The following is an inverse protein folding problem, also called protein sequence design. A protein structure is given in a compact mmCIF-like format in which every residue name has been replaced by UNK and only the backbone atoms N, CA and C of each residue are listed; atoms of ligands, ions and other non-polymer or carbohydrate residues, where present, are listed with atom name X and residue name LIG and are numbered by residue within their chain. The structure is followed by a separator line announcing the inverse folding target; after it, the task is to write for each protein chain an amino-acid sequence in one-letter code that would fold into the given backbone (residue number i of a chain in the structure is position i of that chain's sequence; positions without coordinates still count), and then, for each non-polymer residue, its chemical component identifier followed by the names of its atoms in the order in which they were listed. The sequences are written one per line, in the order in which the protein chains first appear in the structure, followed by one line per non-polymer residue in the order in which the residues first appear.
data_IF_785743791390
#
_entry.id   IF_785743791390
#
_cell.length_a   1.000
_cell.length_b   1.000
_cell.length_c   1.000
_cell.angle_alpha   90.00
_cell.angle_beta   90.00
_cell.angle_gamma   90.00
#
_symmetry.space_group_name_H-M   'P 1'
#
loop_
_entity.id
_entity.type
_entity.pdbx_description
1 polymer ?
#
# COMPACT_ATOMS: atom_id res chain seq x y z
N UNK A 1 3.95 30.58 -12.32
CA UNK A 1 4.61 29.39 -12.52
C UNK A 1 3.62 28.82 -11.10
N UNK A 2 2.92 28.26 -11.16
CA UNK A 2 2.22 27.70 -9.79
C UNK A 2 3.12 26.88 -8.91
N UNK A 3 3.60 27.14 -7.47
CA UNK A 3 4.50 26.02 -6.58
C UNK A 3 3.57 25.10 -6.73
N UNK A 4 3.99 23.49 -7.01
CA UNK A 4 3.22 22.64 -6.44
C UNK A 4 2.99 22.38 -5.42
N UNK A 5 1.47 21.83 -4.84
CA UNK A 5 1.93 21.77 -3.54
C UNK A 5 2.76 20.69 -2.36
N UNK A 6 3.34 21.24 -1.54
CA UNK A 6 3.88 20.62 -0.34
C UNK A 6 3.85 19.11 0.21
N UNK A 7 4.15 18.35 -0.13
CA UNK A 7 3.38 16.88 0.15
C UNK A 7 3.35 16.76 1.90
N UNK A 8 1.92 16.67 2.23
CA UNK A 8 2.21 16.17 3.60
C UNK A 8 2.88 14.90 4.26
N UNK A 9 3.03 15.43 5.32
CA UNK A 9 4.06 14.08 5.95
C UNK A 9 3.77 14.25 7.52
N UNK A 10 4.08 13.13 8.21
CA UNK A 10 3.53 12.65 9.56
C UNK A 10 4.35 11.39 9.97
N UNK A 11 4.11 11.01 11.41
CA UNK A 11 4.72 9.44 11.80
C UNK A 11 3.74 8.66 11.72
N UNK A 12 3.97 7.26 11.68
CA UNK A 12 2.86 6.27 12.18
C UNK A 12 3.74 5.04 12.57
N UNK A 13 2.95 3.88 12.64
CA UNK A 13 3.76 3.14 13.26
C UNK A 13 3.54 1.50 11.83
N UNK A 14 4.87 1.10 11.52
CA UNK A 14 5.08 0.20 10.74
C UNK A 14 5.25 -1.35 11.36
N UNK A 15 4.43 -2.18 11.01
CA UNK A 15 4.24 -3.82 11.47
C UNK A 15 4.62 -4.62 10.36
N UNK A 16 5.96 -5.29 10.58
CA UNK A 16 6.26 -6.31 9.87
C UNK A 16 5.35 -7.42 10.30
N UNK A 17 4.71 -8.46 9.02
CA UNK A 17 4.00 -9.54 8.76
C UNK A 17 4.85 -10.36 8.75
N UNK A 18 6.13 -10.52 8.89
CA UNK A 18 6.83 -11.46 8.23
C UNK A 18 6.07 -12.39 7.41
N UNK A 19 6.32 -13.57 6.75
CA UNK A 19 5.36 -14.64 6.19
C UNK A 19 4.38 -15.24 7.18
N UNK A 20 3.30 -14.70 5.90
CA UNK A 20 2.22 -15.55 6.85
C UNK A 20 1.08 -16.12 6.17
N UNK A 21 0.27 -16.95 6.41
CA UNK A 21 -0.58 -17.91 5.47
C UNK A 21 -1.48 -17.01 4.72
N UNK A 22 -2.45 -16.82 3.58
CA UNK A 22 -3.14 -16.34 3.44
C UNK A 22 -4.59 -16.17 4.32
N UNK A 23 -4.89 -17.10 4.92
CA UNK A 23 -5.96 -17.26 5.72
C UNK A 23 -6.05 -16.09 6.76
N UNK A 24 -4.76 -16.27 7.88
CA UNK A 24 -4.38 -15.12 9.05
C UNK A 24 -4.28 -13.99 7.82
N UNK A 25 -3.63 -13.63 6.54
CA UNK A 25 -4.18 -12.15 5.89
C UNK A 25 -5.51 -12.08 5.83
N UNK A 26 -6.24 -12.93 4.99
CA UNK A 26 -7.76 -12.92 4.98
C UNK A 26 -8.44 -12.35 6.40
N UNK A 27 -8.43 -12.89 7.36
CA UNK A 27 -8.75 -12.06 8.60
C UNK A 27 -8.47 -10.96 9.09
N UNK A 28 -7.40 -10.25 8.49
CA UNK A 28 -7.33 -8.95 8.48
C UNK A 28 -8.01 -8.21 7.35
N UNK A 29 -7.77 -8.37 6.28
CA UNK A 29 -8.64 -8.13 5.19
C UNK A 29 -10.00 -7.89 5.73
N UNK A 30 -10.50 -8.54 6.59
CA UNK A 30 -12.52 -8.19 6.41
C UNK A 30 -12.86 -7.40 7.30
N UNK A 31 -11.81 -6.49 7.62
CA UNK A 31 -11.81 -4.99 7.91
C UNK A 31 -11.66 -3.56 6.99
N UNK A 32 -10.66 -4.63 6.12
CA UNK A 32 -10.66 -3.73 5.10
C UNK A 32 -12.20 -2.89 4.10
N UNK A 33 -11.53 -1.58 3.76
CA UNK A 33 -12.95 -0.68 3.04
C UNK A 33 -12.76 -1.16 1.65
N UNK A 34 -11.68 -1.41 1.25
CA UNK A 34 -11.23 -1.40 -0.34
C UNK A 34 -9.60 -2.36 -0.35
N UNK A 35 -9.48 -3.31 -1.67
CA UNK A 35 -8.35 -3.81 -1.48
C UNK A 35 -8.39 -3.51 -3.17
N UNK A 36 -6.65 -3.27 -3.41
CA UNK A 36 -6.46 -3.07 -4.76
C UNK A 36 -5.58 -4.53 -4.89
N UNK A 37 -5.28 -5.10 -6.12
CA UNK A 37 -3.97 -6.51 -6.80
C UNK A 37 -4.38 -6.27 -8.31
N UNK A 38 -2.63 -7.06 -8.35
CA UNK A 38 -2.70 -7.44 -9.76
C UNK A 38 -2.97 -8.78 -10.05
N UNK A 39 -3.62 -9.67 -10.99
CA UNK A 39 -3.31 -10.46 -11.26
C UNK A 39 -2.89 -11.09 -13.02
N UNK A 40 -3.64 -12.13 -13.13
CA UNK A 40 -3.19 -12.10 -14.69
C UNK A 40 -4.37 -11.59 -15.83
N UNK A 41 -5.17 -11.35 -15.59
CA UNK A 41 -6.35 -10.20 -15.74
C UNK A 41 -6.04 -9.06 -15.78
N UNK A 42 -5.23 -8.34 -15.11
CA UNK A 42 -4.54 -6.95 -14.76
C UNK A 42 -4.82 -6.11 -13.26
N UNK A 43 -5.47 -5.29 -12.99
CA UNK A 43 -5.29 -4.48 -11.90
C UNK A 43 -6.82 -4.59 -11.42
N UNK A 44 -7.08 -4.39 -10.27
CA UNK A 44 -8.24 -4.66 -9.66
C UNK A 44 -8.21 -3.85 -8.47
N UNK A 45 -9.69 -3.45 -8.44
CA UNK A 45 -10.01 -2.51 -7.31
C UNK A 45 -11.10 -2.99 -6.37
N UNK A 46 -10.98 -3.37 -5.35
CA UNK A 46 -12.75 -4.01 -4.52
C UNK A 46 -12.20 -4.77 -3.32
N UNK A 47 -13.97 -5.68 -3.03
CA UNK A 47 -13.67 -5.79 -2.02
C UNK A 47 -12.65 -6.81 -1.55
N UNK A 48 -11.76 -7.69 -1.05
CA UNK A 48 -11.14 -8.42 -0.60
C UNK A 48 -11.24 -9.67 -1.33
N UNK A 49 -10.48 -10.35 -2.29
CA UNK A 49 -10.62 -11.53 -3.09
C UNK A 49 -10.57 -12.79 -2.28
N UNK A 50 -11.71 -13.94 -2.43
CA UNK A 50 -12.08 -14.78 -1.80
C UNK A 50 -11.05 -15.99 -1.87
N UNK A 51 -10.13 -15.78 -2.43
CA UNK A 51 -8.78 -16.76 -2.68
C UNK A 51 -7.50 -15.98 -2.99
N UNK A 52 -6.52 -16.10 -2.31
CA UNK A 52 -4.82 -15.45 -2.83
C UNK A 52 -4.89 -15.24 -4.51
N UNK A 53 -5.12 -14.28 -4.93
CA UNK A 53 -4.38 -13.58 -6.04
C UNK A 53 -3.17 -14.36 -6.80
N UNK A 54 -3.03 -15.17 -7.54
CA UNK A 54 -2.02 -15.89 -8.09
C UNK A 54 -0.39 -15.11 -8.44
N UNK A 55 0.56 -14.79 -7.31
CA UNK A 55 1.81 -14.08 -7.79
C UNK A 55 1.56 -12.62 -7.82
N UNK A 56 0.92 -11.48 -7.11
CA UNK A 56 0.27 -10.59 -6.50
C UNK A 56 1.56 -9.90 -5.71
N UNK A 57 0.93 -8.41 -6.24
CA UNK A 57 1.07 -7.21 -4.94
C UNK A 57 -0.29 -6.81 -4.68
N UNK A 58 -0.64 -7.08 -3.32
CA UNK A 58 -2.11 -7.09 -2.81
C UNK A 58 -1.70 -5.38 -1.52
N UNK A 59 -2.48 -4.48 -1.95
CA UNK A 59 -2.89 -3.26 -1.17
C UNK A 59 -4.31 -3.34 -0.60
N UNK A 60 -4.15 -2.96 1.26
CA UNK A 60 -5.91 -2.75 1.38
C UNK A 60 -5.79 -1.70 2.24
N UNK A 61 -6.55 -0.97 2.52
CA UNK A 61 -6.58 0.01 3.15
C UNK A 61 -8.18 -0.16 4.23
N UNK A 62 -7.73 0.51 5.47
CA UNK A 62 -8.96 0.98 6.12
C UNK A 62 -8.80 2.31 6.35
N UNK A 63 -9.77 3.46 7.45
CA UNK A 63 -9.26 4.97 8.03
C UNK A 63 -7.95 4.92 8.97
N UNK A 64 -7.78 3.58 9.46
CA UNK A 64 -6.29 3.49 10.73
C UNK A 64 -5.36 2.77 9.78
N UNK A 65 -5.77 1.67 8.88
CA UNK A 65 -4.21 1.77 8.34
C UNK A 65 -4.44 1.12 7.05
N UNK A 66 -2.96 0.82 6.78
CA UNK A 66 -3.01 -0.11 5.04
C UNK A 66 -2.06 -0.80 5.41
N UNK A 67 -2.23 -1.74 4.38
CA UNK A 67 -1.29 -2.90 3.88
C UNK A 67 -0.96 -3.00 2.97
N UNK A 68 0.10 -3.06 2.73
CA UNK A 68 1.35 -3.78 1.86
C UNK A 68 1.60 -4.93 1.92
N UNK A 69 1.58 -6.14 0.61
CA UNK A 69 2.13 -7.46 0.72
C UNK A 69 2.21 -7.97 -0.64
N UNK A 70 3.29 -9.03 -0.54
CA UNK A 70 3.15 -9.65 -1.97
C UNK A 70 3.07 -10.98 -1.18
N UNK A 71 2.04 -11.69 -2.64
CA UNK A 71 1.68 -12.74 -2.55
C UNK A 71 2.29 -13.80 -3.06
N UNK A 72 2.70 -14.86 -2.05
CA UNK A 72 3.13 -15.93 -2.91
C UNK A 72 2.73 -17.47 -2.76
N UNK A 73 1.40 -17.86 -3.82
CA UNK A 73 0.89 -18.62 -3.71
C UNK A 73 -0.32 -18.42 -2.24
N UNK A 74 -0.16 -19.59 -1.57
CA UNK A 74 -1.01 -19.50 -0.12
C UNK A 74 -0.05 -18.60 0.91
N UNK A 75 0.66 -17.95 1.04
CA UNK A 75 1.64 -17.07 1.95
C UNK A 75 1.80 -16.11 0.97
N UNK A 76 1.73 -14.72 2.25
CA UNK A 76 2.18 -13.42 1.56
C UNK A 76 3.13 -12.77 2.78
N UNK A 77 3.76 -11.82 2.65
CA UNK A 77 4.91 -11.21 2.80
C UNK A 77 4.83 -9.71 3.05
N UNK A 78 4.66 -9.16 3.77
CA UNK A 78 4.52 -8.12 3.81
C UNK A 78 4.46 -7.23 5.22
N UNK A 79 3.60 -5.55 5.38
CA UNK A 79 4.01 -5.26 6.44
C UNK A 79 2.37 -4.17 6.42
N UNK A 80 1.76 -4.16 7.54
CA UNK A 80 1.43 -3.09 7.87
C UNK A 80 1.34 -1.75 8.62
N UNK A 81 1.12 -0.69 7.51
CA UNK A 81 0.94 1.17 8.10
C UNK A 81 -0.04 1.52 8.66
N UNK A 82 0.09 1.44 10.49
CA UNK A 82 -0.60 1.86 11.32
C UNK A 82 -1.21 3.13 11.50
N UNK A 83 -1.89 4.16 10.85
CA UNK A 83 -1.80 5.41 10.69
C UNK A 83 -2.17 6.23 12.37
N UNK A 84 -3.07 5.92 13.32
CA UNK A 84 -3.25 6.03 14.78
C UNK A 84 -2.18 5.11 15.16
N UNK A 85 -2.18 5.78 16.63
CA UNK A 85 -1.30 5.10 17.43
C UNK A 85 -2.25 3.65 18.05
N UNK A 86 -1.52 2.49 17.82
CA UNK A 86 -1.66 0.86 17.90
C UNK A 86 -2.56 1.01 19.55
N UNK A 87 -3.72 0.95 19.42
CA UNK A 87 -4.35 0.57 21.54
C UNK A 87 -3.73 -0.54 21.89
N UNK A 88 -2.54 -1.62 21.23
CA UNK A 88 -2.10 -2.68 21.94
C UNK A 88 -0.93 -2.70 21.78
N UNK A 89 0.18 -3.33 22.31
CA UNK A 89 1.47 -3.65 22.39
C UNK A 89 1.89 -4.57 21.50
N UNK A 90 1.48 -4.70 20.27
CA UNK A 90 2.03 -5.34 19.09
C UNK A 90 3.64 -5.51 19.20
N UNK A 91 3.61 -6.68 19.08
CA UNK A 91 5.37 -6.96 19.27
C UNK A 91 5.80 -6.57 17.87
N UNK A 92 7.01 -5.75 17.99
CA UNK A 92 7.41 -5.36 16.43
C UNK A 92 6.48 -4.13 15.41
N UNK A 93 6.50 -3.04 16.46
CA UNK A 93 5.99 -1.88 16.20
C UNK A 93 7.23 -0.66 15.96
N UNK A 94 7.73 -0.65 14.69
CA UNK A 94 8.45 0.75 14.22
C UNK A 94 8.06 2.16 14.29
N UNK A 95 8.07 3.18 15.04
CA UNK A 95 7.57 4.38 14.68
C UNK A 95 8.38 4.57 13.63
N UNK A 96 7.55 4.91 12.00
CA UNK A 96 8.42 5.55 10.62
C UNK A 96 7.52 7.06 10.47
N UNK A 97 8.51 7.83 9.93
CA UNK A 97 7.98 8.86 8.79
C UNK A 97 7.58 8.41 7.05
N UNK A 98 6.40 9.47 7.00
CA UNK A 98 6.01 9.17 5.65
C UNK A 98 5.42 9.90 5.30
N UNK A 99 5.77 10.66 3.91
CA UNK A 99 5.30 11.38 3.24
C UNK A 99 4.06 11.26 2.03
N UNK A 100 3.02 11.69 1.94
CA UNK A 100 2.14 11.73 1.31
C UNK A 100 2.06 12.61 0.00
N UNK A 101 1.88 11.88 -0.73
CA UNK A 101 1.57 12.29 -2.33
C UNK A 101 0.51 11.84 -2.69
N UNK A 102 -0.76 12.49 -3.81
CA UNK A 102 -1.81 12.56 -4.27
C UNK A 102 -0.97 12.55 -5.84
N UNK A 103 -1.65 11.47 -6.53
CA UNK A 103 -1.40 11.04 -7.91
C UNK A 103 -2.52 10.53 -8.36
N UNK A 104 -2.60 10.46 -10.20
CA UNK A 104 -3.52 9.54 -10.54
C UNK A 104 -3.21 8.29 -11.08
N UNK A 105 -4.05 7.56 -10.73
CA UNK A 105 -3.87 5.73 -11.53
C UNK A 105 -3.87 6.05 -12.94
N UNK A 106 -3.38 5.01 -13.77
CA UNK A 106 -2.85 5.58 -14.78
C UNK A 106 -4.11 5.54 -15.83
N UNK A 107 -3.94 6.43 -16.89
CA UNK A 107 -4.73 7.04 -17.49
C UNK A 107 -5.05 6.01 -18.52
N UNK A 108 -6.62 5.90 -19.05
CA UNK A 108 -6.93 4.98 -20.22
C UNK A 108 -5.93 4.66 -21.13
N UNK A 109 -4.89 5.32 -22.07
CA UNK A 109 -4.51 4.55 -22.98
C UNK A 109 -3.08 4.26 -22.29
N UNK A 110 -3.35 4.12 -21.22
CA UNK A 110 -1.46 3.30 -20.48
C UNK A 110 -2.03 1.93 -21.27
N UNK A 111 -0.86 1.25 -21.28
CA UNK A 111 -0.53 -0.06 -22.17
C UNK A 111 0.22 -1.37 -21.34
N UNK A 112 1.16 -0.83 -20.19
CA UNK A 112 2.10 -1.35 -19.58
C UNK A 112 1.86 -2.38 -18.50
N UNK A 113 0.59 -2.57 -18.45
CA UNK A 113 -0.04 -3.37 -17.66
C UNK A 113 -0.98 -4.26 -17.85
N UNK A 114 -0.99 -4.47 -19.42
CA UNK A 114 -2.67 -5.30 -19.86
C UNK A 114 -3.60 -3.84 -20.31
N UNK A 115 -5.08 -4.67 -20.42
CA UNK A 115 -6.24 -4.37 -20.54
C UNK A 115 -6.46 -3.42 -19.10
N UNK A 116 -6.70 -2.19 -19.30
CA UNK A 116 -6.97 -1.51 -17.61
C UNK A 116 -9.26 -1.29 -18.10
N UNK A 117 -9.61 -1.67 -16.88
CA UNK A 117 -11.03 -1.58 -16.57
C UNK A 117 -10.77 -0.26 -16.20
N UNK A 118 -12.01 0.56 -16.75
CA UNK A 118 -12.76 1.73 -16.66
C UNK A 118 -12.69 2.71 -15.38
N UNK A 119 -12.83 1.15 -14.45
CA UNK A 119 -12.62 1.53 -12.92
C UNK A 119 -11.70 1.64 -11.94
N UNK A 120 -10.49 1.25 -13.06
CA UNK A 120 -9.33 1.48 -12.41
C UNK A 120 -8.11 2.79 -12.61
N UNK A 121 -8.88 3.23 -13.96
CA UNK A 121 -8.05 4.07 -14.58
C UNK A 121 -8.63 5.86 -14.09
N UNK A 122 -7.72 6.58 -13.96
CA UNK A 122 -7.69 7.98 -13.98
C UNK A 122 -8.55 8.23 -12.62
N UNK A 123 -7.81 7.32 -11.35
CA UNK A 123 -8.48 7.33 -9.92
C UNK A 123 -7.73 8.26 -9.44
N UNK A 124 -7.82 8.84 -8.43
CA UNK A 124 -7.46 10.12 -7.01
C UNK A 124 -6.66 8.76 -6.34
N UNK A 125 -5.27 8.66 -5.91
CA UNK A 125 -4.48 7.56 -5.31
C UNK A 125 -3.54 8.43 -4.46
N UNK A 126 -3.43 7.91 -3.40
CA UNK A 126 -3.10 8.96 -1.98
C UNK A 126 -1.88 7.20 -1.90
N UNK A 127 -0.14 7.75 -1.60
CA UNK A 127 0.89 7.25 -1.67
C UNK A 127 1.61 7.24 -0.28
N UNK A 128 1.37 6.63 0.66
CA UNK A 128 2.40 6.66 1.37
C UNK A 128 3.45 6.44 1.71
N UNK A 129 4.41 7.27 1.16
CA UNK A 129 6.01 6.67 1.40
C UNK A 129 6.32 6.60 2.79
N UNK A 130 7.04 5.42 2.71
CA UNK A 130 8.00 5.39 3.94
C UNK A 130 9.34 5.31 3.44
N UNK A 131 10.27 6.07 4.39
CA UNK A 131 11.73 6.40 3.96
C UNK A 131 12.25 5.24 5.05
N UNK A 132 13.35 4.22 4.57
CA UNK A 132 14.13 3.21 5.62
C UNK A 132 14.85 4.56 5.87
N UNK A 133 15.06 4.62 7.26
CA UNK A 133 16.07 5.73 7.99
C UNK A 133 15.93 6.88 8.03
N UNK A 134 15.35 8.01 8.81
CA UNK A 134 16.25 9.28 9.73
C UNK A 134 17.33 8.56 10.42
N UNK A 135 18.02 8.00 10.67
CA UNK A 135 18.97 7.23 11.49
C UNK A 135 19.96 8.99 10.84
N UNK A 136 20.96 9.16 11.50
CA UNK A 136 21.95 10.42 10.76
C UNK A 136 23.37 9.79 10.73
N UNK A 137 23.47 8.98 9.48
CA UNK A 137 24.51 8.43 8.96
C UNK A 137 24.36 9.20 7.07
N UNK A 138 25.52 10.21 6.83
CA UNK A 138 25.66 9.81 5.39
C UNK A 138 26.56 9.34 5.19
N UNK A 139 25.81 8.48 4.18
CA UNK A 139 26.81 7.60 3.85
C UNK A 139 26.04 7.17 2.03
N UNK A 140 27.12 7.53 1.22
CA UNK A 140 26.46 7.53 -0.17
C UNK A 140 26.27 6.40 -0.18
N UNK A 141 24.04 6.42 -0.50
CA UNK A 141 23.65 5.40 -0.55
C UNK A 141 22.66 5.57 -1.57
N UNK A 142 22.77 4.34 -2.82
CA UNK A 142 21.37 4.33 -3.67
C UNK A 142 20.28 4.58 -3.13
N UNK A 143 19.66 5.73 -3.54
CA UNK A 143 18.12 5.91 -3.25
C UNK A 143 17.60 4.99 -2.86
N UNK A 144 17.66 4.36 -1.90
CA UNK A 144 16.12 2.80 -1.49
C UNK A 144 14.85 3.39 -1.53
N UNK A 145 14.59 2.78 -3.03
CA UNK A 145 13.33 3.38 -3.38
C UNK A 145 12.52 2.86 -1.99
N UNK A 146 11.74 4.30 -2.00
CA UNK A 146 10.32 4.25 -0.49
C UNK A 146 9.39 3.04 -0.42
N UNK A 147 9.66 2.82 0.69
CA UNK A 147 7.80 1.40 0.21
C UNK A 147 6.38 2.59 0.62
N UNK A 148 5.74 2.22 -0.68
CA UNK A 148 5.04 2.41 -0.58
C UNK A 148 3.30 1.91 -0.42
N UNK A 149 2.80 2.50 0.47
CA UNK A 149 1.53 1.70 0.77
C UNK A 149 0.10 3.07 0.47
N UNK A 150 -0.36 2.27 -0.34
CA UNK A 150 -1.30 2.56 -1.18
C UNK A 150 -3.21 2.90 -0.78
N UNK A 151 -3.74 3.90 -1.16
CA UNK A 151 -5.11 3.97 -0.83
C UNK A 151 -5.16 4.47 -2.22
N UNK A 152 -6.39 4.01 -2.96
CA UNK A 152 -7.39 4.30 -3.74
C UNK A 152 -8.49 5.23 -3.98
N UNK A 153 -8.75 5.97 -4.02
CA UNK A 153 -10.33 6.68 -3.78
C UNK A 153 -11.48 6.32 -5.07
N UNK A 154 -12.60 6.11 -4.52
CA UNK A 154 -13.73 6.24 -5.54
C UNK A 154 -13.38 7.10 -6.70
N UNK A 155 -14.29 7.06 -8.02
CA UNK A 155 -14.44 8.03 -8.80
C UNK A 155 -15.38 8.44 -8.30
N UNK A 156 -15.18 9.92 -8.09
CA UNK A 156 -16.21 11.00 -8.05
C UNK A 156 -17.02 11.03 -9.27
#
# INVERSE_FOLDING_TARGET
MTEAPTPATGTAHLQALGRISWETLAATLTTAQETAWADYDGFHIGAPPTQPPPYSHLWAWSTEWLIRVRLDAGTAIGAVLHLAEPTTGHPDLHTVQWTLHHTRSWPDAENRVGPLSPDVTDRTVELYNIHPYLSEVPTAAIAAQPISFVRVHPKR
#
